data_IF_707027386541
#
_entry.id   IF_707027386541
#
_cell.length_a   1.000
_cell.length_b   1.000
_cell.length_c   1.000
_cell.angle_alpha   90.00
_cell.angle_beta   90.00
_cell.angle_gamma   90.00
#
_symmetry.space_group_name_H-M   'P 1'
#
loop_
_entity.id
_entity.type
_entity.pdbx_description
1 polymer ?
#
# COMPACT_ATOMS: atom_id res chain seq x y z
N UNK A 1 -9.98 -4.50 16.33
CA UNK A 1 -9.68 -2.77 15.62
C UNK A 1 -8.50 -2.28 15.86
N UNK A 2 -7.74 -1.35 15.42
CA UNK A 2 -6.46 -0.92 15.78
C UNK A 2 -7.20 0.78 15.71
N UNK A 3 -6.91 1.80 16.60
CA UNK A 3 -7.25 2.99 16.63
C UNK A 3 -5.97 3.77 16.57
N UNK A 4 -6.03 4.86 15.94
CA UNK A 4 -4.99 5.80 15.84
C UNK A 4 -5.72 7.15 16.39
N UNK A 5 -5.16 8.02 17.55
CA UNK A 5 -5.98 9.14 17.82
C UNK A 5 -4.50 10.25 17.95
N UNK A 6 -4.90 11.46 17.25
CA UNK A 6 -4.61 12.81 17.65
C UNK A 6 -3.17 12.52 16.85
N UNK A 7 -2.69 11.77 16.03
CA UNK A 7 -1.56 11.25 15.87
C UNK A 7 -0.51 12.41 15.52
N UNK A 8 0.71 13.08 16.14
CA UNK A 8 1.75 13.90 15.60
C UNK A 8 3.40 13.24 15.76
N UNK A 9 3.99 13.91 14.42
CA UNK A 9 4.96 13.54 14.72
C UNK A 9 5.97 14.35 13.95
N UNK A 10 7.24 15.00 14.60
CA UNK A 10 8.39 15.77 13.78
C UNK A 10 9.29 15.44 14.45
N UNK A 11 10.37 15.66 13.18
CA UNK A 11 11.76 15.65 13.22
C UNK A 11 12.50 16.96 12.79
N UNK A 12 13.02 17.48 13.98
CA UNK A 12 13.39 18.95 14.28
C UNK A 12 12.58 19.78 13.77
N UNK A 13 12.30 20.39 12.84
CA UNK A 13 11.31 21.79 12.41
C UNK A 13 10.49 20.81 11.43
N UNK A 14 10.30 19.87 11.29
CA UNK A 14 9.80 19.17 9.95
C UNK A 14 8.51 18.39 10.52
N UNK A 15 7.57 18.80 10.61
CA UNK A 15 5.92 18.24 10.90
C UNK A 15 5.79 16.97 9.78
N UNK A 16 6.10 15.54 10.25
CA UNK A 16 5.87 14.26 9.58
C UNK A 16 4.45 13.79 9.08
N UNK A 17 4.12 13.97 10.64
CA UNK A 17 2.58 13.63 11.05
C UNK A 17 2.19 14.66 11.85
N UNK A 18 0.73 14.85 11.20
CA UNK A 18 -0.29 16.62 11.47
C UNK A 18 -1.52 15.94 11.61
N UNK A 19 -1.88 15.54 13.28
CA UNK A 19 -2.71 15.02 13.93
C UNK A 19 -3.51 14.23 13.12
N UNK A 20 -3.10 13.32 12.63
CA UNK A 20 -3.85 11.98 12.18
C UNK A 20 -4.63 11.38 13.32
N UNK A 21 -5.98 10.62 13.24
CA UNK A 21 -6.68 10.04 13.81
C UNK A 21 -6.93 8.76 12.52
N UNK A 22 -7.77 7.75 12.80
CA UNK A 22 -7.89 6.37 11.60
C UNK A 22 -8.16 5.62 12.55
N UNK A 23 -9.67 4.66 12.48
CA UNK A 23 -9.50 3.38 12.52
C UNK A 23 -9.57 2.64 11.75
N UNK A 24 -8.93 1.27 12.22
CA UNK A 24 -8.88 0.07 11.02
C UNK A 24 -9.22 -1.12 11.47
N UNK A 25 -10.32 -1.64 10.98
CA UNK A 25 -10.55 -3.17 11.12
C UNK A 25 -10.46 -4.21 11.30
N UNK A 26 -11.07 -4.71 12.16
CA UNK A 26 -9.94 -6.28 12.03
C UNK A 26 -9.98 -7.27 10.52
N UNK A 27 -9.12 -7.63 10.25
CA UNK A 27 -9.10 -8.21 9.16
C UNK A 27 -9.01 -7.33 7.72
N UNK A 28 -8.64 -5.97 8.13
CA UNK A 28 -8.80 -5.29 6.67
C UNK A 28 -7.12 -5.51 6.12
N UNK A 29 -7.36 -5.54 5.16
CA UNK A 29 -5.81 -4.68 4.23
C UNK A 29 -5.69 -3.06 3.51
N UNK A 30 -5.44 -2.54 4.75
CA UNK A 30 -5.18 -0.61 4.38
C UNK A 30 -3.85 -0.71 3.52
N UNK A 31 -4.41 -0.32 2.60
CA UNK A 31 -2.88 0.59 1.63
C UNK A 31 -2.76 2.27 2.03
N UNK A 32 -1.50 2.43 2.43
CA UNK A 32 -1.37 3.56 2.49
C UNK A 32 0.08 4.15 1.43
N UNK A 33 -0.56 5.23 0.72
CA UNK A 33 -0.21 5.81 -0.72
C UNK A 33 0.07 7.12 -0.58
N UNK A 34 1.18 7.39 -0.81
CA UNK A 34 1.81 8.92 -0.94
C UNK A 34 3.21 9.39 -1.65
N UNK A 35 3.43 10.32 -1.99
CA UNK A 35 4.78 10.68 -2.47
C UNK A 35 6.06 10.23 -1.05
N UNK A 36 7.15 10.07 -1.45
CA UNK A 36 8.49 9.72 -0.98
C UNK A 36 8.31 10.92 0.21
N UNK A 37 8.79 10.69 1.63
CA UNK A 37 8.84 11.45 2.57
C UNK A 37 7.23 12.21 3.18
N UNK A 38 6.05 11.70 2.36
CA UNK A 38 5.57 12.23 3.02
C UNK A 38 4.62 11.77 4.63
N UNK A 39 5.46 10.90 5.14
CA UNK A 39 5.59 10.23 6.46
C UNK A 39 5.09 8.77 6.42
N UNK A 40 4.45 7.90 5.10
CA UNK A 40 4.00 6.83 5.35
C UNK A 40 5.54 5.47 6.57
N UNK A 41 6.26 5.54 6.64
CA UNK A 41 7.16 5.00 7.10
C UNK A 41 7.41 4.94 8.56
N UNK A 42 6.99 6.44 8.58
CA UNK A 42 6.78 6.96 9.81
C UNK A 42 5.80 6.27 10.60
N UNK A 43 4.75 7.14 10.10
CA UNK A 43 3.38 6.41 10.37
C UNK A 43 3.59 4.94 10.71
N UNK A 44 4.04 4.22 10.15
CA UNK A 44 4.43 2.53 10.42
C UNK A 44 5.48 2.48 11.65
N UNK A 45 6.05 2.99 11.69
CA UNK A 45 7.07 2.93 12.85
C UNK A 45 6.75 3.18 13.64
N UNK A 46 5.35 4.08 14.13
CA UNK A 46 4.85 4.67 15.33
C UNK A 46 4.03 3.09 15.30
N UNK A 47 2.98 2.84 14.68
CA UNK A 47 2.07 1.82 14.90
C UNK A 47 3.06 0.45 14.90
N UNK A 48 4.13 0.19 14.88
CA UNK A 48 4.57 -0.47 14.96
C UNK A 48 5.59 -0.57 16.65
N UNK A 49 5.05 0.27 17.43
CA UNK A 49 5.99 0.96 18.38
C UNK A 49 7.66 1.02 18.41
N UNK A 50 8.19 1.38 17.16
CA UNK A 50 9.62 1.21 17.31
C UNK A 50 9.99 3.00 17.36
N UNK A 51 9.12 3.82 17.27
CA UNK A 51 9.27 5.67 17.59
C UNK A 51 8.01 5.53 18.15
N UNK A 52 8.51 6.40 19.45
CA UNK A 52 7.30 7.59 20.40
C UNK A 52 6.74 8.55 19.26
N UNK A 53 5.63 8.56 19.06
CA UNK A 53 5.00 9.94 18.56
C UNK A 53 4.93 10.95 19.71
N UNK A 54 5.35 12.75 19.41
CA UNK A 54 5.23 13.26 19.96
C UNK A 54 3.99 13.73 20.71
N UNK A 55 2.21 13.30 19.88
CA UNK A 55 1.82 14.00 20.10
C UNK A 55 0.86 12.35 20.29
N UNK A 56 -0.55 11.83 20.56
CA UNK A 56 -1.66 11.07 20.74
C UNK A 56 -1.20 9.59 20.86
N UNK A 57 -1.85 8.81 20.41
CA UNK A 57 -1.18 7.33 20.42
C UNK A 57 -2.17 6.49 19.86
N UNK A 58 -1.46 4.98 19.48
CA UNK A 58 -1.72 4.02 19.04
C UNK A 58 -2.52 2.52 19.77
N UNK A 59 -3.59 2.39 19.34
CA UNK A 59 -3.96 0.87 20.87
C UNK A 59 -4.73 0.13 19.53
N UNK A 60 -4.01 -1.24 19.83
CA UNK A 60 -5.04 -2.18 19.41
C UNK A 60 -5.96 -3.19 20.31
N UNK A 61 -7.16 -3.14 20.15
CA UNK A 61 -8.09 -4.21 21.02
C UNK A 61 -8.01 -3.16 22.49
N UNK A 62 -7.62 -1.05 22.21
CA UNK A 62 -7.63 -0.71 23.40
C UNK A 62 -6.56 -1.16 24.23
N UNK A 63 -5.18 -1.75 23.64
CA UNK A 63 -3.71 -2.21 24.60
C UNK A 63 -2.73 -1.13 23.39
N UNK A 64 -2.06 -0.89 23.86
CA UNK A 64 -0.50 -0.61 22.98
C UNK A 64 -0.29 -1.50 22.40
N UNK A 65 0.02 -1.18 20.77
CA UNK A 65 0.69 -1.76 19.88
C UNK A 65 2.38 -2.33 20.79
N UNK A 66 2.82 -3.14 20.68
CA UNK A 66 4.21 -3.76 20.86
C UNK A 66 4.98 -4.78 19.71
N UNK A 67 6.00 -5.06 19.90
CA UNK A 67 6.52 -6.22 19.19
C UNK A 67 5.88 -7.63 18.98
N UNK A 68 4.57 -8.26 19.79
CA UNK A 68 4.12 -9.27 19.85
C UNK A 68 3.32 -8.58 19.46
N UNK A 69 2.34 -7.53 18.63
CA UNK A 69 1.29 -7.31 17.92
C UNK A 69 1.38 -6.98 16.98
N UNK A 70 2.54 -6.56 16.60
CA UNK A 70 3.14 -6.06 15.07
C UNK A 70 4.42 -6.69 14.99
N UNK A 71 4.48 -7.42 13.20
CA UNK A 71 5.28 -8.00 12.08
C UNK A 71 5.46 -6.64 11.45
N UNK A 72 6.69 -6.17 11.45
CA UNK A 72 6.71 -5.21 10.61
C UNK A 72 8.14 -5.87 9.80
N UNK A 73 7.73 -5.22 8.40
CA UNK A 73 9.11 -5.62 7.17
C UNK A 73 9.14 -3.99 6.74
N UNK A 74 10.36 -3.99 6.88
CA UNK A 74 10.94 -1.95 6.50
C UNK A 74 11.02 -2.20 4.90
N UNK A 75 11.40 -1.05 4.32
CA UNK A 75 12.03 -0.70 3.17
C UNK A 75 13.41 -1.46 2.95
N UNK A 76 14.21 -1.14 4.00
CA UNK A 76 15.69 -1.07 4.50
C UNK A 76 15.88 -2.61 4.32
N UNK A 77 14.84 -3.68 4.90
CA UNK A 77 14.68 -4.74 4.61
C UNK A 77 16.17 -5.53 5.64
N UNK A 78 15.66 -5.57 6.84
CA UNK A 78 16.90 -5.76 7.61
C UNK A 78 16.49 -7.40 7.59
N UNK A 79 17.78 -7.87 7.10
CA UNK A 79 18.70 -9.21 7.02
C UNK A 79 19.93 -9.18 7.62
N UNK A 80 20.66 -10.25 7.96
CA UNK A 80 21.35 -10.58 8.68
C UNK A 80 22.47 -10.79 7.66
N UNK A 81 23.42 -10.04 6.72
CA UNK A 81 23.99 -10.20 5.71
C UNK A 81 25.36 -11.36 6.17
N UNK A 82 25.61 -11.59 7.57
CA UNK A 82 26.95 -12.23 7.62
C UNK A 82 26.61 -13.80 7.64
N UNK A 83 24.67 -14.01 8.40
CA UNK A 83 24.92 -15.37 8.15
C UNK A 83 23.70 -15.71 6.93
N UNK A 84 23.83 -17.05 7.07
CA UNK A 84 23.61 -18.01 5.51
C UNK A 84 21.57 -18.04 6.20
N UNK A 85 20.79 -18.12 4.80
CA UNK A 85 19.75 -17.93 5.06
C UNK A 85 19.20 -19.08 6.53
N UNK A 86 19.47 -20.26 6.14
CA UNK A 86 18.72 -21.31 7.56
C UNK A 86 19.48 -20.91 8.87
N UNK A 87 20.71 -20.26 9.02
CA UNK A 87 20.89 -19.30 10.04
C UNK A 87 20.00 -18.40 10.87
N UNK A 88 19.91 -17.54 9.79
CA UNK A 88 18.48 -16.34 9.77
C UNK A 88 17.48 -16.85 10.38
N UNK A 89 16.72 -17.92 9.29
CA UNK A 89 15.44 -18.18 9.94
C UNK A 89 15.10 -18.89 11.01
N UNK A 90 16.33 -19.85 11.27
CA UNK A 90 16.09 -20.81 12.77
C UNK A 90 16.57 -20.27 13.75
N UNK A 91 16.86 -18.82 13.74
CA UNK A 91 17.35 -18.28 15.28
C UNK A 91 15.97 -17.34 14.99
N UNK A 92 15.33 -16.81 14.15
CA UNK A 92 13.92 -15.98 14.40
C UNK A 92 12.71 -16.91 14.41
N UNK A 93 12.81 -18.50 14.02
CA UNK A 93 12.11 -19.54 14.93
C UNK A 93 12.02 -19.63 16.19
N UNK A 94 13.79 -19.71 16.75
CA UNK A 94 13.58 -19.60 18.13
C UNK A 94 13.35 -18.69 18.90
N UNK A 95 13.36 -17.69 18.22
CA UNK A 95 13.17 -15.94 19.00
C UNK A 95 11.77 -16.31 19.25
N UNK A 96 10.91 -16.62 18.79
CA UNK A 96 9.11 -16.63 18.37
C UNK A 96 8.63 -18.11 18.43
N UNK A 97 9.47 -19.10 19.31
CA UNK A 97 9.07 -19.86 20.24
C UNK A 97 8.30 -20.62 18.58
N UNK A 98 9.00 -20.92 17.55
CA UNK A 98 7.87 -21.37 16.21
C UNK A 98 8.51 -22.61 15.59
N UNK A 99 8.50 -23.25 15.93
CA UNK A 99 9.27 -24.82 15.11
C UNK A 99 9.04 -25.24 14.00
N UNK A 100 9.54 -24.93 12.95
CA UNK A 100 9.17 -25.61 11.64
C UNK A 100 8.71 -24.84 10.52
N UNK A 101 8.08 -23.33 11.17
CA UNK A 101 7.47 -23.13 10.28
C UNK A 101 8.33 -22.32 9.01
N UNK A 102 9.36 -22.05 9.45
CA UNK A 102 10.40 -21.56 7.95
C UNK A 102 10.53 -22.46 6.65
N UNK A 103 10.01 -23.82 6.93
CA UNK A 103 9.85 -25.15 6.22
C UNK A 103 8.79 -24.89 4.79
N UNK A 104 7.57 -24.45 5.67
CA UNK A 104 6.51 -23.91 5.15
C UNK A 104 6.42 -22.82 4.28
N UNK A 105 7.39 -21.63 5.18
CA UNK A 105 7.85 -19.92 4.11
C UNK A 105 8.46 -20.52 3.22
N UNK A 106 9.23 -21.42 2.97
CA UNK A 106 10.14 -21.46 1.99
C UNK A 106 9.34 -21.80 0.58
N UNK A 107 8.26 -22.76 0.78
CA UNK A 107 7.85 -23.58 -0.15
C UNK A 107 6.81 -22.37 -0.73
N UNK A 108 5.91 -22.01 0.43
CA UNK A 108 5.11 -21.11 0.11
C UNK A 108 5.51 -19.43 -0.62
N UNK A 109 6.62 -19.32 -0.30
CA UNK A 109 7.77 -17.92 -1.18
C UNK A 109 8.54 -18.48 -2.30
N UNK A 110 8.48 -19.65 -2.28
CA UNK A 110 9.47 -20.43 -3.42
C UNK A 110 10.93 -19.96 -3.31
N UNK A 111 11.25 -19.99 -1.99
CA UNK A 111 12.86 -20.32 -2.31
C UNK A 111 13.60 -20.90 -2.71
N UNK A 112 14.54 -20.59 -3.73
CA UNK A 112 14.92 -21.93 -3.88
C UNK A 112 16.23 -23.00 -2.53
N UNK A 113 16.21 -23.95 -2.29
CA UNK A 113 16.17 -24.87 -1.12
C UNK A 113 17.57 -24.61 -1.56
N UNK A 114 18.51 -24.46 -2.32
CA UNK A 114 20.08 -24.49 -2.76
C UNK A 114 20.40 -23.03 -2.20
N UNK A 115 19.54 -22.07 -2.18
CA UNK A 115 20.15 -20.86 -0.98
C UNK A 115 20.52 -21.27 0.46
N UNK A 116 19.81 -22.21 1.02
CA UNK A 116 19.87 -22.25 2.38
C UNK A 116 21.06 -21.84 2.92
N UNK A 117 21.94 -22.55 2.22
CA UNK A 117 23.22 -22.55 2.43
C UNK A 117 24.26 -21.89 2.24
N UNK A 118 24.08 -20.68 1.68
CA UNK A 118 24.31 -19.37 0.84
C UNK A 118 24.21 -18.21 2.22
N UNK A 119 25.53 -17.73 2.13
CA UNK A 119 25.30 -16.36 3.32
C UNK A 119 24.40 -15.36 2.48
N UNK A 120 23.61 -14.72 2.87
CA UNK A 120 22.34 -13.73 2.49
C UNK A 120 23.22 -12.15 1.87
N UNK A 121 24.23 -12.16 2.13
CA UNK A 121 24.85 -10.65 1.14
C UNK A 121 25.10 -11.19 0.13
N UNK A 122 25.65 -12.60 -0.14
CA UNK A 122 25.98 -13.09 -1.87
C UNK A 122 24.70 -13.50 -2.55
N UNK A 123 23.31 -13.05 -1.99
CA UNK A 123 21.66 -13.18 -2.71
C UNK A 123 21.23 -12.13 -3.75
N UNK A 124 20.73 -12.39 -4.76
CA UNK A 124 20.21 -11.50 -5.58
C UNK A 124 19.12 -10.28 -4.49
N UNK A 125 18.75 -9.41 -4.99
CA UNK A 125 17.89 -8.27 -4.14
C UNK A 125 16.58 -8.85 -3.97
N UNK A 126 16.01 -9.50 -4.86
CA UNK A 126 14.76 -10.27 -5.07
C UNK A 126 14.37 -11.50 -3.56
N UNK A 127 15.79 -12.23 -3.96
CA UNK A 127 16.08 -13.11 -2.70
C UNK A 127 16.15 -12.97 -1.45
N UNK A 128 17.23 -11.80 -1.36
CA UNK A 128 17.04 -10.62 0.02
C UNK A 128 15.50 -10.54 0.63
N UNK A 129 15.02 -9.85 -0.32
CA UNK A 129 13.56 -9.50 -0.31
C UNK A 129 12.87 -10.94 0.40
N UNK A 130 12.91 -12.16 -0.21
CA UNK A 130 12.12 -13.33 0.34
C UNK A 130 12.41 -13.78 1.75
N UNK A 131 13.74 -13.59 1.90
CA UNK A 131 14.08 -14.48 3.39
C UNK A 131 13.90 -13.22 4.15
N UNK A 132 13.84 -11.75 3.78
CA UNK A 132 13.05 -10.62 4.56
C UNK A 132 11.76 -10.79 4.83
N UNK A 133 11.16 -11.22 3.89
CA UNK A 133 9.27 -11.53 4.20
C UNK A 133 9.52 -13.16 4.82
N UNK A 134 10.17 -13.91 4.57
CA UNK A 134 9.78 -15.21 5.20
C UNK A 134 10.14 -14.98 7.02
N UNK A 135 11.62 -13.97 7.40
CA UNK A 135 11.79 -13.70 8.72
C UNK A 135 10.19 -12.99 9.44
N UNK A 136 9.68 -12.38 8.66
CA UNK A 136 8.51 -11.53 8.94
C UNK A 136 7.49 -12.26 9.53
N UNK A 137 7.26 -13.08 8.34
CA UNK A 137 6.30 -13.93 8.49
C UNK A 137 6.12 -15.40 9.47
N UNK A 138 7.67 -15.66 9.96
CA UNK A 138 7.64 -16.29 11.00
C UNK A 138 7.10 -16.05 12.22
N UNK A 139 7.26 -14.66 12.95
CA UNK A 139 6.41 -14.24 13.94
C UNK A 139 5.00 -14.15 13.35
N UNK A 140 3.68 -15.20 14.41
CA UNK A 140 2.61 -14.84 14.58
C UNK A 140 2.10 -13.89 15.02
N UNK A 141 1.72 -12.26 14.46
CA UNK A 141 0.82 -11.53 14.93
C UNK A 141 -0.36 -11.55 14.39
N UNK A 142 -1.16 -10.04 15.15
CA UNK A 142 -2.69 -9.71 14.58
C UNK A 142 -2.44 -8.78 13.41
N UNK A 143 -1.37 -7.73 13.39
CA UNK A 143 -1.12 -7.27 12.33
C UNK A 143 0.80 -7.46 11.70
N UNK A 144 0.57 -7.29 10.68
CA UNK A 144 1.59 -7.12 9.57
C UNK A 144 1.24 -5.93 8.64
N UNK A 145 2.48 -5.26 8.66
CA UNK A 145 3.00 -4.01 8.51
C UNK A 145 4.46 -4.26 6.92
N UNK A 146 3.92 -3.82 5.93
CA UNK A 146 4.95 -4.06 4.76
C UNK A 146 5.09 -2.38 4.03
N UNK A 147 6.40 -2.35 4.32
CA UNK A 147 6.91 -0.65 3.85
C UNK A 147 7.55 -1.17 2.16
N UNK A 148 6.50 -0.25 1.71
CA UNK A 148 7.36 -0.51 0.02
C UNK A 148 7.48 -2.09 -0.58
N UNK A 149 6.83 -3.19 -0.17
CA UNK A 149 7.34 -4.38 -0.55
C UNK A 149 7.72 -5.00 -1.99
N UNK A 150 6.62 -4.18 -2.36
CA UNK A 150 6.77 -4.02 -4.31
C UNK A 150 7.93 -3.82 -5.15
N UNK A 151 8.90 -2.95 -4.36
CA UNK A 151 10.25 -2.34 -4.47
C UNK A 151 11.21 -3.25 -5.09
N UNK A 152 11.04 -3.27 -6.52
CA UNK A 152 12.46 -4.14 -7.24
C UNK A 152 12.15 -5.55 -7.10
N UNK A 153 10.45 -6.25 -6.97
CA UNK A 153 10.39 -7.25 -7.50
C UNK A 153 9.84 -7.28 -8.86
N UNK A 154 10.41 -8.81 -9.41
CA UNK A 154 9.95 -8.60 -10.49
C UNK A 154 8.42 -9.31 -10.64
N UNK A 155 7.55 -9.52 -11.75
CA UNK A 155 5.99 -10.11 -11.81
C UNK A 155 5.74 -11.36 -11.01
N UNK A 156 6.23 -12.34 -11.44
CA UNK A 156 5.98 -13.58 -10.30
C UNK A 156 6.49 -13.33 -8.74
N UNK A 157 7.14 -12.68 -8.17
CA UNK A 157 7.70 -12.36 -6.78
C UNK A 157 6.79 -11.31 -6.36
N UNK A 158 6.37 -10.40 -7.16
CA UNK A 158 4.89 -9.59 -7.02
C UNK A 158 3.49 -10.55 -6.56
N UNK A 159 2.93 -11.45 -7.44
CA UNK A 159 2.19 -12.42 -7.21
C UNK A 159 2.13 -13.33 -6.25
N UNK A 160 3.44 -13.77 -5.47
CA UNK A 160 3.49 -14.37 -4.67
C UNK A 160 3.21 -13.71 -3.34
N UNK A 161 3.99 -12.16 -3.54
CA UNK A 161 3.22 -11.02 -2.23
C UNK A 161 2.01 -11.11 -2.16
N UNK A 162 1.30 -10.76 -3.59
CA UNK A 162 0.07 -11.03 -3.31
C UNK A 162 -0.98 -11.79 -2.99
N UNK A 163 -0.15 -13.20 -3.31
CA UNK A 163 -0.78 -14.06 -2.44
C UNK A 163 -0.77 -14.45 -0.85
N UNK A 164 0.47 -14.00 -0.64
CA UNK A 164 1.08 -14.17 0.84
C UNK A 164 -0.35 -13.40 1.22
N UNK A 165 -0.49 -11.75 0.91
CA UNK A 165 -1.13 -10.77 1.67
C UNK A 165 -2.65 -11.52 1.72
N UNK A 166 -3.40 -12.13 0.86
CA UNK A 166 -4.45 -12.70 0.76
C UNK A 166 -4.49 -13.81 1.72
N UNK A 167 -3.62 -14.47 1.68
CA UNK A 167 -3.80 -15.47 3.06
C UNK A 167 -3.62 -14.78 4.61
N UNK A 168 -2.77 -13.97 4.94
CA UNK A 168 -2.83 -13.27 5.79
C UNK A 168 -4.03 -12.94 6.05
N UNK A 169 -5.02 -12.03 4.96
CA UNK A 169 -6.58 -11.64 5.43
C UNK A 169 -7.24 -13.19 5.52
N UNK A 170 -7.07 -13.75 5.19
CA UNK A 170 -7.76 -15.40 4.62
C UNK A 170 -7.60 -15.85 6.45
N UNK A 171 -6.78 -15.54 6.98
CA UNK A 171 -6.34 -15.99 8.48
C UNK A 171 -6.45 -14.92 9.50
N UNK A 172 -7.40 -14.11 9.17
CA UNK A 172 -7.92 -13.14 10.47
C UNK A 172 -6.87 -12.27 10.60
N UNK A 173 -5.78 -11.93 9.57
CA UNK A 173 -4.66 -11.31 9.60
C UNK A 173 -4.82 -9.45 9.44
N UNK A 174 -4.68 -8.51 9.96
CA UNK A 174 -4.52 -6.96 9.71
C UNK A 174 -3.34 -6.74 8.93
N UNK A 175 -3.38 -6.35 7.78
CA UNK A 175 -2.17 -6.21 6.76
C UNK A 175 -1.89 -4.32 6.32
N UNK A 176 -0.98 -3.61 6.84
CA UNK A 176 -1.19 -2.06 6.62
C UNK A 176 0.27 -2.75 5.32
N UNK A 177 -0.14 -1.96 3.87
CA UNK A 177 0.58 -1.79 3.26
C UNK A 177 1.43 -0.32 2.45
N UNK A 178 2.38 -0.15 2.24
CA UNK A 178 2.83 1.12 1.74
C UNK A 178 2.96 1.03 0.23
N UNK A 179 2.60 1.62 -0.73
CA UNK A 179 3.48 1.35 -2.37
C UNK A 179 2.76 2.76 -3.00
N UNK A 180 3.91 3.14 -3.92
CA UNK A 180 3.79 3.53 -4.74
C UNK A 180 3.19 3.22 -6.53
N UNK A 181 3.58 1.67 -5.90
CA UNK A 181 2.86 0.76 -7.03
C UNK A 181 1.88 0.27 -7.04
N UNK A 182 0.72 0.87 -8.15
CA UNK A 182 -0.99 0.97 -7.82
C UNK A 182 -1.48 -0.79 -8.14
N UNK A 183 -0.89 -1.14 -9.42
CA UNK A 183 -1.19 -2.56 -9.97
C UNK A 183 -1.25 -3.40 -8.60
N UNK A 184 -0.83 -3.87 -8.24
CA UNK A 184 -0.79 -5.08 -6.89
C UNK A 184 -1.64 -4.58 -5.69
N UNK A 185 -1.21 -3.15 -5.77
CA UNK A 185 -2.84 -2.98 -4.08
C UNK A 185 -4.19 -2.93 -4.79
N UNK A 186 -4.37 -2.31 -6.22
CA UNK A 186 -5.60 -2.77 -6.60
C UNK A 186 -6.14 -4.07 -6.99
N UNK A 187 -5.77 -5.12 -6.66
CA UNK A 187 -5.46 -6.46 -6.23
C UNK A 187 -5.96 -7.47 -4.99
N UNK A 188 -5.74 -6.12 -4.10
CA UNK A 188 -5.96 -6.53 -2.29
C UNK A 188 -6.00 -5.54 -1.56
N UNK A 189 -6.16 -4.41 -1.76
CA UNK A 189 -6.75 -3.48 -0.80
C UNK A 189 -7.69 -3.46 -0.65
N UNK A 190 -8.55 -3.28 1.26
CA UNK A 190 -10.22 -3.08 1.11
C UNK A 190 -10.54 -1.51 1.10
N UNK A 191 -9.18 -0.67 1.66
CA UNK A 191 -9.37 0.82 2.26
C UNK A 191 -7.73 0.95 1.46
N UNK A 192 -8.03 2.14 0.94
CA UNK A 192 -6.75 3.39 0.49
C UNK A 192 -7.04 4.64 1.41
N UNK A 193 -5.81 4.69 1.90
CA UNK A 193 -5.56 6.03 2.54
C UNK A 193 -4.52 6.63 1.84
N UNK A 194 -4.42 8.02 1.49
CA UNK A 194 -3.87 9.24 0.83
C UNK A 194 -3.42 10.04 1.87
N UNK A 195 -1.86 9.93 2.03
CA UNK A 195 -0.94 10.88 2.83
C UNK A 195 -0.28 11.71 1.97
N UNK A 196 -0.86 13.22 2.10
CA UNK A 196 -0.19 14.64 1.51
C UNK A 196 0.20 15.51 2.47
N UNK A 197 1.21 16.19 2.51
CA UNK A 197 1.27 17.15 3.53
C UNK A 197 1.28 16.55 5.41
N UNK A 198 1.75 15.49 4.96
CA UNK A 198 1.54 14.85 6.46
C UNK A 198 0.41 14.59 7.02
N UNK A 199 -0.39 14.67 6.42
CA UNK A 199 -2.24 14.49 6.68
C UNK A 199 -2.58 13.58 5.70
N UNK A 200 -3.62 12.75 6.09
CA UNK A 200 -4.74 11.92 5.76
C UNK A 200 -5.23 12.72 4.72
N UNK A 201 -4.92 12.79 3.08
CA UNK A 201 -5.59 13.55 2.21
C UNK A 201 -7.26 12.83 1.73
N UNK A 202 -7.14 11.22 1.72
CA UNK A 202 -8.08 10.35 1.25
C UNK A 202 -7.91 9.73 2.11
N UNK A 203 -9.36 8.76 2.29
CA UNK A 203 -9.96 8.14 3.17
C UNK A 203 -10.85 7.14 2.55
N UNK A 204 -10.45 6.08 1.45
CA UNK A 204 -11.67 5.61 0.78
C UNK A 204 -11.75 3.90 1.03
N UNK A 205 -12.85 3.40 1.26
CA UNK A 205 -12.83 2.14 1.09
C UNK A 205 -12.85 1.25 -0.55
N UNK A 206 -13.11 0.08 -0.56
CA UNK A 206 -13.00 -0.79 -2.14
C UNK A 206 -14.59 -0.56 -1.96
N UNK A 207 -15.16 -0.63 -1.39
CA UNK A 207 -16.80 -0.11 -1.58
C UNK A 207 -17.19 1.08 -1.50
N UNK A 208 -16.82 1.83 -1.52
CA UNK A 208 -17.14 3.52 -1.64
C UNK A 208 -16.17 3.74 -3.57
N UNK A 209 -15.40 3.06 -3.86
CA UNK A 209 -14.98 3.00 -4.94
C UNK A 209 -15.88 2.45 -5.99
N UNK A 210 -15.98 0.81 -5.95
CA UNK A 210 -17.08 0.34 -7.04
C UNK A 210 -18.42 1.15 -6.93
N UNK A 211 -18.81 1.70 -5.86
CA UNK A 211 -20.21 2.48 -6.02
C UNK A 211 -19.89 3.62 -6.51
N UNK A 212 -19.12 4.25 -6.63
CA UNK A 212 -18.73 5.52 -7.60
C UNK A 212 -19.17 5.29 -8.90
N UNK A 213 -20.00 6.56 -9.28
CA UNK A 213 -20.52 6.58 -10.55
C UNK A 213 -19.78 6.91 -11.52
N UNK A 214 -19.26 7.94 -11.23
CA UNK A 214 -18.33 9.01 -11.94
C UNK A 214 -17.27 7.68 -13.24
N UNK A 215 -16.96 7.82 -14.51
CA UNK A 215 -16.67 8.04 -15.67
C UNK A 215 -15.35 8.58 -16.06
N UNK A 216 -14.29 7.63 -16.48
CA UNK A 216 -13.18 8.70 -16.99
C UNK A 216 -13.13 8.24 -18.21
N UNK A 217 -13.16 9.59 -19.10
CA UNK A 217 -12.89 9.76 -20.50
C UNK A 217 -11.57 10.26 -20.61
N UNK A 218 -10.61 9.50 -21.31
CA UNK A 218 -9.40 9.40 -21.50
C UNK A 218 -8.98 10.08 -22.96
N UNK A 219 -8.82 10.73 -23.91
CA UNK A 219 -8.53 10.87 -25.43
C UNK A 219 -7.67 12.05 -25.89
N UNK A 220 -7.04 11.71 -27.21
CA UNK A 220 -5.80 12.32 -27.94
C UNK A 220 -6.80 14.12 -28.13
N UNK A 221 -7.87 14.28 -27.70
CA UNK A 221 -7.94 15.83 -28.43
C UNK A 221 -7.77 16.44 -27.45
N UNK A 222 -7.46 17.92 -28.72
CA UNK A 222 -6.66 18.88 -27.81
C UNK A 222 -7.19 20.07 -27.39
N UNK A 223 -8.40 20.20 -27.82
CA UNK A 223 -9.67 21.56 -27.64
C UNK A 223 -9.96 20.90 -25.98
N UNK A 224 -10.22 21.84 -24.71
CA UNK A 224 -10.33 21.53 -23.68
C UNK A 224 -12.45 21.64 -24.10
N UNK A 225 -13.54 20.78 -23.14
CA UNK A 225 -14.42 20.58 -23.65
C UNK A 225 -15.13 21.11 -21.54
N UNK A 226 -16.21 22.14 -21.79
CA UNK A 226 -16.54 22.43 -20.40
C UNK A 226 -18.27 22.50 -20.17
N UNK A 227 -18.40 21.14 -20.26
CA UNK A 227 -20.19 20.71 -20.16
C UNK A 227 -20.41 20.31 -19.15
N UNK A 228 -21.60 21.06 -18.60
CA UNK A 228 -22.05 20.41 -17.22
C UNK A 228 -21.62 19.71 -16.51
N UNK A 229 -21.92 18.30 -17.41
CA UNK A 229 -21.25 16.99 -16.82
C UNK A 229 -19.73 16.79 -16.87
N UNK A 230 -19.06 17.64 -17.01
CA UNK A 230 -17.64 17.11 -16.68
C UNK A 230 -17.31 17.86 -15.36
N UNK A 231 -16.74 17.18 -14.24
CA UNK A 231 -16.86 17.61 -13.12
C UNK A 231 -15.45 18.15 -12.84
N UNK A 232 -14.41 17.47 -13.64
CA UNK A 232 -13.06 18.49 -13.85
C UNK A 232 -12.38 17.28 -15.05
N UNK A 233 -11.42 18.31 -15.09
CA UNK A 233 -10.41 17.73 -16.71
C UNK A 233 -8.97 17.99 -15.84
N UNK A 234 -7.48 17.37 -16.60
CA UNK A 234 -6.58 17.50 -16.23
C UNK A 234 -5.84 16.73 -17.44
N UNK A 235 -4.94 17.28 -17.63
CA UNK A 235 -3.63 16.59 -19.10
C UNK A 235 -3.15 15.81 -17.99
N UNK A 236 -2.44 14.23 -18.65
CA UNK A 236 -1.76 13.27 -18.59
C UNK A 236 -0.84 13.09 -19.62
N UNK A 237 -0.04 12.75 -19.33
CA UNK A 237 0.77 13.02 -20.63
C UNK A 237 0.28 13.55 -22.00
N UNK A 238 0.60 12.54 -23.21
CA UNK A 238 -0.52 13.27 -24.23
C UNK A 238 -1.83 13.06 -24.25
N UNK A 239 -2.38 13.07 -23.32
CA UNK A 239 -3.98 12.50 -23.07
C UNK A 239 -4.56 13.67 -22.30
N UNK A 240 -5.75 14.14 -22.55
CA UNK A 240 -6.94 14.94 -21.80
C UNK A 240 -7.60 13.29 -21.02
N UNK A 241 -7.54 13.96 -19.57
CA UNK A 241 -8.48 13.08 -18.95
C UNK A 241 -9.47 14.13 -18.24
N UNK A 242 -10.76 13.36 -18.63
CA UNK A 242 -12.02 14.01 -18.31
C UNK A 242 -12.63 12.85 -17.48
N UNK A 243 -13.02 13.92 -16.05
CA UNK A 243 -14.01 13.18 -14.88
C UNK A 243 -15.68 13.23 -14.82
N UNK A 244 -15.90 12.10 -15.62
CA UNK A 244 -17.68 12.82 -15.86
C UNK A 244 -18.39 12.73 -14.42
N UNK A 245 -19.85 13.05 -14.25
CA UNK A 245 -20.25 12.98 -13.20
C UNK A 245 -21.54 11.19 -13.69
N UNK A 246 -21.55 10.66 -14.86
CA UNK A 246 -22.11 9.62 -14.96
C UNK A 246 -21.73 8.42 -16.25
N UNK A 247 -21.54 7.32 -16.33
CA UNK A 247 -21.71 6.64 -17.36
C UNK A 247 -22.54 7.17 -18.64
N UNK A 248 -23.52 7.09 -18.45
CA UNK A 248 -24.65 7.85 -19.67
C UNK A 248 -23.95 9.25 -20.53
N UNK A 249 -23.88 9.61 -19.56
CA UNK A 249 -22.92 11.53 -19.96
C UNK A 249 -21.69 10.97 -20.57
N UNK A 250 -20.82 10.06 -20.03
CA UNK A 250 -19.23 10.00 -20.79
C UNK A 250 -19.52 9.34 -22.01
N UNK A 251 -20.73 8.27 -21.83
CA UNK A 251 -20.95 7.52 -23.33
C UNK A 251 -21.34 8.53 -24.37
N UNK A 252 -22.18 9.80 -24.04
CA UNK A 252 -22.58 10.99 -25.24
C UNK A 252 -21.20 11.60 -25.24
N UNK A 253 -20.51 11.68 -24.51
CA UNK A 253 -19.28 12.65 -24.32
C UNK A 253 -18.49 12.07 -25.79
N UNK A 254 -18.42 10.58 -25.39
CA UNK A 254 -17.19 9.96 -25.86
C UNK A 254 -18.04 9.35 -27.60
N UNK A 255 -18.82 9.53 -27.70
CA UNK A 255 -19.53 9.94 -29.34
C UNK A 255 -19.09 10.92 -29.83
N UNK A 256 -19.72 11.72 -29.23
CA UNK A 256 -18.78 13.15 -29.82
C UNK A 256 -17.63 13.30 -30.01
N UNK A 257 -16.44 12.53 -29.44
CA UNK A 257 -15.08 12.57 -29.37
C UNK A 257 -15.01 11.79 -31.14
N UNK A 258 -15.49 10.17 -30.96
CA UNK A 258 -15.26 9.19 -32.23
C UNK A 258 -15.97 10.16 -33.36
N UNK A 259 -16.79 10.70 -33.36
CA UNK A 259 -17.00 11.85 -34.62
C UNK A 259 -16.31 12.79 -35.03
N UNK A 260 -15.55 13.50 -34.45
CA UNK A 260 -14.26 13.72 -34.44
C UNK A 260 -12.93 13.76 -34.85
N UNK A 261 -13.23 11.74 -34.82
CA UNK A 261 -12.03 11.09 -35.59
C UNK A 261 -10.89 10.84 -34.53
N UNK A 262 -11.33 11.65 -33.16
CA UNK A 262 -10.50 11.33 -31.48
C UNK A 262 -10.51 9.81 -31.19
N UNK A 263 -9.50 9.34 -30.89
CA UNK A 263 -9.23 8.34 -29.94
C UNK A 263 -10.27 8.78 -28.16
N UNK A 264 -10.70 7.76 -28.06
CA UNK A 264 -11.38 8.08 -26.65
C UNK A 264 -11.47 6.51 -25.91
N UNK A 265 -10.70 6.34 -24.50
CA UNK A 265 -11.01 5.13 -23.91
C UNK A 265 -11.87 5.67 -22.54
N UNK A 266 -12.67 4.94 -22.09
CA UNK A 266 -13.79 4.95 -21.11
C UNK A 266 -13.23 3.46 -20.21
N UNK A 267 -13.13 4.45 -18.66
CA UNK A 267 -13.26 3.51 -17.68
C UNK A 267 -13.58 4.10 -16.28
N UNK A 268 -13.98 3.45 -15.17
CA UNK A 268 -15.03 3.66 -14.08
C UNK A 268 -13.59 4.56 -13.40
N UNK A 269 -13.82 5.53 -12.45
CA UNK A 269 -12.77 6.00 -11.68
C UNK A 269 -12.36 5.01 -10.63
N UNK A 270 -10.84 5.42 -11.08
CA UNK A 270 -9.64 4.79 -9.61
C UNK A 270 -9.38 5.52 -8.54
N UNK A 271 -8.90 4.45 -7.30
CA UNK A 271 -8.29 5.76 -6.32
C UNK A 271 -6.66 6.82 -6.84
N UNK A 272 -6.36 6.31 -7.87
CA UNK A 272 -5.54 6.97 -8.59
C UNK A 272 -5.75 8.19 -9.10
N UNK A 273 -7.31 8.59 -10.07
CA UNK A 273 -7.88 9.37 -10.12
C UNK A 273 -8.21 10.22 -9.10
N UNK A 274 -8.75 10.18 -7.86
CA UNK A 274 -8.73 10.57 -6.48
C UNK A 274 -7.72 11.45 -6.32
N UNK A 275 -6.58 10.98 -6.26
CA UNK A 275 -5.43 11.13 -5.94
C UNK A 275 -4.90 12.61 -6.92
N UNK A 276 -5.01 11.87 -8.13
CA UNK A 276 -4.59 13.09 -9.18
C UNK A 276 -5.82 14.22 -8.78
N UNK A 277 -6.76 14.05 -8.68
CA UNK A 277 -7.81 15.38 -8.59
C UNK A 277 -7.38 16.17 -7.31
N UNK A 278 -7.20 15.63 -6.41
CA UNK A 278 -6.58 15.87 -4.87
C UNK A 278 -5.36 16.78 -5.22
N UNK A 279 -4.35 16.52 -5.72
CA UNK A 279 -2.99 17.00 -6.13
C UNK A 279 -3.46 18.34 -7.07
N UNK A 280 -3.96 18.27 -7.94
CA UNK A 280 -4.18 19.05 -8.63
C UNK A 280 -5.10 20.32 -8.06
N UNK A 281 -5.92 20.06 -6.98
CA UNK A 281 -7.16 21.11 -6.46
C UNK A 281 -7.88 21.13 -7.42
N UNK A 282 -8.40 20.09 -8.09
CA UNK A 282 -9.57 20.54 -9.25
C UNK A 282 -11.06 20.24 -8.56
N UNK A 283 -11.44 19.46 -7.52
CA UNK A 283 -12.32 19.64 -7.30
C UNK A 283 -12.53 20.09 -5.47
N UNK A 284 -12.51 21.36 -5.29
CA UNK A 284 -13.48 22.07 -4.04
C UNK A 284 -14.70 21.74 -3.70
#
# INVERSE_FOLDING_TARGET
MLEIKNLSKSYLDKKVIKNISLQIDDNEIVSVVGSNGCGKTTLFKIIANLINPDNGSVSFHDVATDYQTVSFLSEERTVMMDCTVNQQLKLIERMNCRDKISKRLIDILEIDKKLLGYKIENLSKGNKQKIALASCLIKDCPIYIFDEPFTALDCDNIDILVKVIKMLKYHHKMVLVSSHIYQPINKIADRYIYLKSARIALNKTREELDLDERTVVETNETEMFDDDFILCSYKKDDMFVYIINSFDSAMKFSRRLISRKKECHLRKITFQDFISITDLNLLQ
#
